data_IF_573211903156
#
_entry.id   IF_573211903156
#
_cell.length_a   1.000
_cell.length_b   1.000
_cell.length_c   1.000
_cell.angle_alpha   90.00
_cell.angle_beta   90.00
_cell.angle_gamma   90.00
#
_symmetry.space_group_name_H-M   'P 1'
#
loop_
_entity.id
_entity.type
_entity.pdbx_description
1 polymer ?
#
# COMPACT_ATOMS: atom_id res chain seq x y z
N UNK A 1 -2.42 1.49 -13.24
CA UNK A 1 -3.05 0.66 -13.51
C UNK A 1 -2.39 -0.71 -13.55
N UNK A 2 -1.30 -1.08 -13.34
CA UNK A 2 -0.35 -2.97 -13.42
C UNK A 2 -0.84 -2.99 -11.72
N UNK A 3 -0.68 -2.81 -10.80
CA UNK A 3 -1.21 -2.81 -9.35
C UNK A 3 -2.73 -3.21 -9.41
N UNK A 4 -3.54 -3.11 -10.13
CA UNK A 4 -5.05 -3.54 -9.73
C UNK A 4 -4.57 -4.97 -10.64
N UNK A 5 -4.28 -5.00 -11.60
CA UNK A 5 -4.23 -6.22 -12.29
C UNK A 5 -3.50 -7.35 -11.96
N UNK A 6 -2.48 -7.00 -11.15
CA UNK A 6 -1.90 -7.89 -10.39
C UNK A 6 -2.87 -8.24 -8.64
N UNK A 7 -3.30 -7.43 -8.33
CA UNK A 7 -4.14 -7.65 -7.50
C UNK A 7 -5.68 -8.56 -7.79
N UNK A 8 -6.11 -8.29 -8.50
CA UNK A 8 -7.29 -9.24 -9.05
C UNK A 8 -6.76 -10.94 -9.60
N UNK A 9 -5.04 -11.10 -10.10
CA UNK A 9 -4.94 -12.14 -10.48
C UNK A 9 -4.64 -13.07 -8.99
N UNK A 10 -4.00 -12.38 -8.18
CA UNK A 10 -4.06 -13.06 -6.78
C UNK A 10 -5.20 -13.28 -6.48
N UNK A 11 -6.30 -11.63 -6.00
CA UNK A 11 -7.60 -12.64 -5.43
C UNK A 11 -8.33 -13.80 -6.34
N UNK A 12 -8.19 -14.15 -7.96
CA UNK A 12 -8.54 -15.11 -8.18
C UNK A 12 -7.76 -16.40 -8.20
N UNK A 13 -6.39 -16.13 -7.60
CA UNK A 13 -5.80 -16.89 -6.82
C UNK A 13 -6.12 -17.60 -5.64
N UNK A 14 -6.75 -16.98 -4.73
CA UNK A 14 -7.24 -17.65 -3.68
C UNK A 14 -6.46 -16.37 -2.27
N UNK A 15 -5.97 -15.64 -3.17
CA UNK A 15 -4.71 -14.54 -1.74
C UNK A 15 -6.58 -13.61 -1.02
N UNK A 16 -6.27 -13.81 0.10
CA UNK A 16 -7.37 -13.10 0.70
C UNK A 16 -6.75 -11.76 1.37
N UNK A 17 -5.59 -11.58 1.47
CA UNK A 17 -4.50 -10.15 2.17
C UNK A 17 -3.73 -9.90 1.24
N UNK A 18 -4.01 -8.56 0.64
CA UNK A 18 -2.83 -7.61 -0.01
C UNK A 18 -2.05 -6.62 0.89
N UNK A 19 -0.89 -6.06 1.29
CA UNK A 19 -0.46 -5.36 1.00
C UNK A 19 0.36 -4.60 -0.04
N UNK A 20 -0.45 -3.06 0.08
CA UNK A 20 -0.53 -2.64 -1.40
C UNK A 20 0.70 -0.95 -1.05
N UNK A 21 1.76 -1.43 -1.81
CA UNK A 21 3.09 -0.51 -1.92
C UNK A 21 2.33 0.49 -3.46
N UNK A 22 1.64 -0.03 -4.04
CA UNK A 22 1.63 1.04 -5.38
C UNK A 22 0.99 2.43 -4.39
N UNK A 23 0.98 3.59 -5.46
CA UNK A 23 0.40 4.86 -5.34
C UNK A 23 -1.01 4.89 -5.83
N UNK A 24 -1.65 3.74 -5.56
CA UNK A 24 -3.21 3.69 -5.90
C UNK A 24 -3.98 2.83 -4.96
N UNK A 25 -4.92 3.37 -5.02
CA UNK A 25 -6.20 2.31 -4.10
C UNK A 25 -6.71 0.89 -5.44
N UNK A 26 -6.69 -0.10 -4.26
CA UNK A 26 -6.89 -1.04 -5.51
C UNK A 26 -8.22 -1.59 -5.00
N UNK A 27 -8.78 -2.30 -5.72
CA UNK A 27 -10.43 -2.23 -5.69
C UNK A 27 -10.16 -3.90 -5.27
N UNK A 28 -11.20 -4.30 -4.66
CA UNK A 28 -10.86 -5.15 -3.43
C UNK A 28 -12.29 -5.85 -3.38
N UNK A 29 -12.53 -7.43 -3.68
CA UNK A 29 -13.79 -8.03 -3.28
C UNK A 29 -14.16 -7.76 -1.45
N UNK A 30 -15.36 -7.91 -1.25
CA UNK A 30 -15.38 -8.06 0.36
C UNK A 30 -14.67 -8.84 1.28
N UNK A 31 -14.86 -10.03 0.78
CA UNK A 31 -13.98 -11.20 1.64
C UNK A 31 -12.59 -10.96 1.67
N UNK A 32 -11.41 -10.04 0.85
CA UNK A 32 -10.59 -9.77 0.66
C UNK A 32 -10.03 -8.39 1.43
N UNK A 33 -8.91 -8.49 2.11
CA UNK A 33 -7.86 -6.93 2.95
C UNK A 33 -7.01 -6.78 1.86
N UNK A 34 -7.15 -5.44 1.61
CA UNK A 34 -5.82 -4.71 1.50
C UNK A 34 -5.54 -3.15 1.97
N UNK A 35 -3.90 -3.61 2.83
CA UNK A 35 -3.78 -2.30 2.96
C UNK A 35 -2.83 -1.64 2.68
N UNK A 36 -3.32 -0.37 2.37
CA UNK A 36 -2.04 0.58 1.85
C UNK A 36 -0.74 1.06 2.63
N UNK A 37 0.67 0.93 2.08
CA UNK A 37 1.22 1.53 2.92
C UNK A 37 1.90 2.70 2.31
N UNK A 38 1.76 3.56 2.83
CA UNK A 38 2.64 4.90 2.60
C UNK A 38 3.52 5.49 3.82
N UNK A 39 4.85 5.49 3.01
CA UNK A 39 6.17 5.44 3.63
C UNK A 39 6.28 7.22 3.83
N UNK A 40 5.66 8.02 3.04
CA UNK A 40 5.78 9.42 3.10
C UNK A 40 5.75 9.99 4.12
N UNK A 41 4.54 9.87 5.20
CA UNK A 41 4.55 10.22 6.45
C UNK A 41 6.01 9.97 7.59
N UNK A 42 6.53 8.97 7.58
CA UNK A 42 7.26 8.14 8.06
C UNK A 42 8.56 8.88 7.67
N UNK A 43 9.01 9.22 6.29
CA UNK A 43 9.89 9.86 5.61
C UNK A 43 10.09 11.07 6.27
N UNK A 44 8.68 11.57 6.00
CA UNK A 44 8.23 13.25 6.50
C UNK A 44 8.60 13.33 8.35
N UNK A 45 8.31 12.82 9.01
CA UNK A 45 8.49 12.61 9.98
C UNK A 45 9.99 12.84 10.33
N UNK A 46 10.47 11.51 9.55
CA UNK A 46 12.36 11.43 9.74
C UNK A 46 13.06 12.98 9.28
N UNK A 47 12.30 13.35 8.54
CA UNK A 47 13.19 14.60 7.50
C UNK A 47 12.71 15.62 9.03
N UNK A 48 11.34 15.81 9.66
CA UNK A 48 11.53 16.70 10.64
C UNK A 48 12.13 16.74 11.29
N UNK A 49 12.31 15.46 12.36
CA UNK A 49 13.48 15.40 13.47
C UNK A 49 14.98 15.86 13.28
N UNK A 50 15.21 14.84 11.97
CA UNK A 50 17.01 16.10 11.34
C UNK A 50 16.80 17.17 11.19
N UNK A 51 15.62 17.86 10.76
CA UNK A 51 16.07 19.13 10.73
C UNK A 51 16.04 19.84 12.14
N UNK A 52 14.89 19.37 13.32
CA UNK A 52 15.13 19.88 14.23
C UNK A 52 16.41 19.39 14.90
N UNK A 53 17.19 18.09 14.66
CA UNK A 53 19.08 18.07 15.13
C UNK A 53 20.22 19.22 15.07
N UNK A 54 19.98 20.02 14.16
CA UNK A 54 20.30 21.31 13.96
C UNK A 54 19.88 22.98 14.31
#
# INVERSE_FOLDING_TARGET
FKAQRVAEMLFSAGVRAVLNFAPIQIRKPECCVVENVDFTISLENLAYHLAKLH
#
